data_IF_072854616269
#
_entry.id   IF_072854616269
#
_cell.length_a   1.000
_cell.length_b   1.000
_cell.length_c   1.000
_cell.angle_alpha   90.00
_cell.angle_beta   90.00
_cell.angle_gamma   90.00
#
_symmetry.space_group_name_H-M   'P 1'
#
loop_
_entity.id
_entity.type
_entity.pdbx_description
1 polymer ?
#
# COMPACT_ATOMS: atom_id res chain seq x y z
N UNK A 1 4.92 -15.80 -10.27
CA UNK A 1 3.27 -15.01 -9.47
C UNK A 1 3.42 -14.13 -8.13
N UNK A 2 3.88 -15.05 -7.02
CA UNK A 2 3.90 -14.09 -5.97
C UNK A 2 5.00 -13.05 -6.23
N UNK A 3 5.94 -12.84 -6.76
CA UNK A 3 6.68 -11.51 -7.15
C UNK A 3 6.18 -10.49 -7.55
N UNK A 4 5.00 -10.85 -8.66
CA UNK A 4 4.03 -10.11 -9.57
C UNK A 4 2.97 -9.40 -8.03
N UNK A 5 2.26 -10.34 -7.47
CA UNK A 5 1.89 -9.79 -6.04
C UNK A 5 2.36 -9.26 -4.90
N UNK A 6 3.59 -9.66 -4.49
CA UNK A 6 4.37 -8.47 -4.10
C UNK A 6 4.77 -7.43 -4.58
N UNK A 7 5.19 -7.09 -5.98
CA UNK A 7 5.18 -5.84 -6.57
C UNK A 7 4.48 -5.12 -6.59
N UNK A 8 3.39 -5.37 -6.86
CA UNK A 8 2.27 -4.63 -6.71
C UNK A 8 1.39 -4.47 -5.06
N UNK A 9 1.74 -4.93 -4.23
CA UNK A 9 1.11 -4.94 -3.00
C UNK A 9 2.66 -3.99 -1.88
N UNK A 10 3.13 -3.90 -2.68
CA UNK A 10 4.09 -3.40 -1.89
C UNK A 10 5.32 -2.01 -2.27
N UNK A 11 5.56 -2.33 -4.01
CA UNK A 11 6.18 -1.46 -4.41
C UNK A 11 5.26 -0.75 -5.59
N UNK A 12 4.64 -0.64 -6.03
CA UNK A 12 4.35 -0.22 -6.99
C UNK A 12 3.82 1.28 -7.32
N UNK A 13 3.58 1.86 -5.91
CA UNK A 13 3.11 3.37 -6.14
C UNK A 13 3.29 4.31 -4.88
N UNK A 14 4.48 3.71 -4.43
CA UNK A 14 4.85 4.75 -3.19
C UNK A 14 5.26 6.14 -2.58
N UNK A 15 5.14 6.93 -4.20
CA UNK A 15 5.15 8.45 -4.41
C UNK A 15 4.05 9.35 -4.24
N UNK A 16 2.94 8.38 -4.54
CA UNK A 16 1.19 9.13 -3.94
C UNK A 16 1.14 8.92 -2.61
N UNK A 17 1.43 8.38 -1.86
CA UNK A 17 1.00 7.41 -0.58
C UNK A 17 1.64 7.67 0.55
N UNK A 18 2.95 9.11 0.22
CA UNK A 18 3.91 9.94 1.32
C UNK A 18 5.02 8.67 1.40
N UNK A 19 5.38 7.50 1.16
CA UNK A 19 6.20 6.08 1.17
C UNK A 19 5.66 5.01 1.68
N UNK A 20 4.03 5.59 1.82
CA UNK A 20 3.30 3.98 2.57
C UNK A 20 3.30 2.82 1.09
N UNK A 21 3.31 1.58 1.42
CA UNK A 21 2.18 0.62 0.48
C UNK A 21 1.07 0.49 0.47
N UNK A 22 0.52 0.58 -0.80
CA UNK A 22 -0.83 0.22 -0.94
C UNK A 22 -1.68 -0.48 -0.08
N UNK A 23 -0.94 -1.22 0.86
CA UNK A 23 -1.44 -2.57 1.95
C UNK A 23 -1.47 -1.21 3.02
N UNK A 24 -0.33 -0.79 3.54
CA UNK A 24 0.38 -0.03 4.49
C UNK A 24 -1.62 1.44 4.49
N UNK A 25 -1.29 1.87 3.24
CA UNK A 25 -2.68 3.00 3.08
C UNK A 25 -4.16 2.63 3.69
N UNK A 26 -4.08 1.81 2.73
CA UNK A 26 -5.78 1.03 3.16
C UNK A 26 -5.85 0.59 4.71
N UNK A 27 -4.83 -0.04 5.03
CA UNK A 27 -5.26 -0.35 6.85
C UNK A 27 -4.99 1.27 7.67
N UNK A 28 -4.28 2.41 7.06
CA UNK A 28 -3.70 3.56 7.98
C UNK A 28 -5.65 4.62 7.54
N UNK A 29 -6.07 4.41 6.18
CA UNK A 29 -7.16 4.97 6.37
C UNK A 29 -8.13 4.53 7.04
N UNK A 30 -8.23 3.07 7.15
CA UNK A 30 -9.62 2.83 7.82
C UNK A 30 -9.35 2.53 8.83
N UNK A 31 -8.09 2.83 9.56
CA UNK A 31 -8.21 3.48 11.36
C UNK A 31 -8.79 4.68 11.29
N UNK A 32 -8.37 5.42 10.38
CA UNK A 32 -8.86 7.00 10.59
C UNK A 32 -10.51 7.09 10.42
N UNK A 33 -10.98 6.29 9.68
CA UNK A 33 -12.58 6.28 9.35
C UNK A 33 -13.49 6.00 10.29
N UNK A 34 -12.54 5.43 11.43
CA UNK A 34 -13.41 4.68 12.50
C UNK A 34 -13.21 5.49 13.55
#
# INVERSE_FOLDING_TARGET
>A
MEEYIDYYNNKRIKKKLAGMSPVQYRTHTNQIAA
#
